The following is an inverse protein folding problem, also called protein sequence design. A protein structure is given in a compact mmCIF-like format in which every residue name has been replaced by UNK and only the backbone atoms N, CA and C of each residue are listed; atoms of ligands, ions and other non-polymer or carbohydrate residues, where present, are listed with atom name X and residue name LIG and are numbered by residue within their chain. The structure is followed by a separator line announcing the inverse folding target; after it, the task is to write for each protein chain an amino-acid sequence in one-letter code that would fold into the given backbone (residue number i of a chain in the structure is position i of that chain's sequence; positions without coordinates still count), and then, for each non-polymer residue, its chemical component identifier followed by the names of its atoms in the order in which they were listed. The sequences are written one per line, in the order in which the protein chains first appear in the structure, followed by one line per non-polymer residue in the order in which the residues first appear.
data_IF_899908239990
#
_entry.id   IF_899908239990
#
_cell.length_a   1.000
_cell.length_b   1.000
_cell.length_c   1.000
_cell.angle_alpha   90.00
_cell.angle_beta   90.00
_cell.angle_gamma   90.00
#
_symmetry.space_group_name_H-M   'P 1'
#
loop_
_entity.id
_entity.type
_entity.pdbx_description
1 polymer ?
#
# COMPACT_ATOMS: atom_id res chain seq x y z
N UNK A 1 2.93 -19.80 0.78
CA UNK A 1 3.57 -20.22 1.59
C UNK A 1 3.10 -19.71 2.91
N UNK A 2 1.94 -20.45 3.54
CA UNK A 2 1.22 -19.88 4.71
C UNK A 2 1.91 -19.57 6.23
N UNK A 3 2.72 -18.46 6.49
CA UNK A 3 2.73 -18.20 7.51
C UNK A 3 1.83 -19.02 8.47
N UNK A 4 1.52 -19.21 9.63
CA UNK A 4 0.41 -19.86 10.33
C UNK A 4 0.38 -18.63 11.48
N UNK A 5 -0.74 -18.74 12.06
CA UNK A 5 -1.34 -17.59 13.33
C UNK A 5 -0.43 -17.60 14.57
N UNK A 6 -0.04 -16.12 15.03
CA UNK A 6 0.77 -16.18 16.19
C UNK A 6 1.58 -16.99 16.65
N UNK A 7 2.62 -16.56 16.53
CA UNK A 7 4.09 -17.59 16.89
C UNK A 7 5.49 -16.83 16.35
N UNK A 8 6.45 -17.56 16.20
CA UNK A 8 7.92 -17.34 15.97
C UNK A 8 7.89 -17.48 14.65
N UNK A 9 8.90 -16.94 13.55
CA UNK A 9 8.71 -16.73 12.49
C UNK A 9 9.18 -18.36 12.10
N UNK A 10 8.48 -19.14 11.15
CA UNK A 10 8.84 -20.46 11.10
C UNK A 10 10.03 -21.08 10.34
N UNK A 11 10.63 -22.00 10.67
CA UNK A 11 11.76 -22.78 10.32
C UNK A 11 11.54 -22.48 8.50
N UNK A 12 10.31 -23.10 7.88
CA UNK A 12 9.75 -22.76 6.57
C UNK A 12 9.71 -21.80 6.43
N UNK A 13 10.35 -20.63 6.52
CA UNK A 13 9.98 -18.56 6.22
C UNK A 13 11.54 -19.06 5.15
N UNK A 14 11.05 -18.35 4.08
CA UNK A 14 12.18 -17.90 2.86
C UNK A 14 13.54 -17.36 3.42
N UNK A 15 14.91 -17.62 3.57
CA UNK A 15 15.68 -17.74 4.13
C UNK A 15 16.45 -16.49 3.78
N UNK A 16 16.05 -15.56 2.52
CA UNK A 16 16.66 -14.29 2.72
C UNK A 16 15.51 -13.46 3.56
N UNK A 17 14.38 -13.60 3.42
CA UNK A 17 13.58 -12.80 4.69
C UNK A 17 14.38 -13.17 5.93
N UNK A 18 14.77 -13.89 6.12
CA UNK A 18 15.37 -14.06 7.52
C UNK A 18 17.13 -13.24 8.32
N UNK A 19 17.56 -12.97 7.08
CA UNK A 19 18.78 -12.47 6.62
C UNK A 19 18.69 -11.22 7.17
N UNK A 20 17.10 -10.74 6.05
CA UNK A 20 16.77 -8.94 5.92
C UNK A 20 16.66 -8.40 7.14
N UNK A 21 15.54 -9.36 8.02
CA UNK A 21 15.51 -9.18 9.38
C UNK A 21 16.70 -8.74 10.34
N UNK A 22 17.33 -9.89 10.18
CA UNK A 22 18.66 -9.69 11.43
C UNK A 22 19.32 -8.37 11.04
N UNK A 23 19.93 -8.00 9.48
CA UNK A 23 20.16 -6.95 8.97
C UNK A 23 19.73 -6.09 9.32
N UNK A 24 18.28 -5.69 9.35
CA UNK A 24 17.49 -4.48 9.80
C UNK A 24 17.55 -4.61 11.35
N UNK A 25 17.17 -5.19 12.40
CA UNK A 25 17.93 -5.41 13.97
C UNK A 25 19.31 -4.91 13.44
N UNK A 26 20.25 -5.41 13.25
CA UNK A 26 21.30 -5.03 13.30
C UNK A 26 21.66 -3.38 13.01
N UNK A 27 21.21 -3.01 11.83
CA UNK A 27 21.34 -1.52 11.98
C UNK A 27 20.54 -0.85 12.74
N UNK A 28 19.57 -1.01 13.50
CA UNK A 28 19.38 -0.71 14.48
C UNK A 28 19.96 -0.87 16.10
N UNK A 29 20.95 -1.77 15.75
CA UNK A 29 21.90 -1.70 16.71
C UNK A 29 21.40 -2.86 17.83
N UNK A 30 20.92 -3.91 17.42
CA UNK A 30 19.93 -5.05 17.60
C UNK A 30 21.13 -6.53 17.27
N UNK A 31 21.08 -7.08 18.27
CA UNK A 31 21.27 -8.47 18.22
C UNK A 31 20.94 -9.36 18.22
N UNK A 32 20.10 -10.70 17.36
CA UNK A 32 19.33 -11.34 17.03
C UNK A 32 20.52 -12.35 17.66
N UNK A 33 20.28 -13.38 18.21
CA UNK A 33 20.92 -15.07 18.38
C UNK A 33 19.91 -15.32 17.93
N UNK A 34 18.79 -15.89 18.44
CA UNK A 34 17.95 -16.88 17.85
C UNK A 34 16.68 -16.21 17.21
N UNK A 35 16.32 -17.10 15.73
CA UNK A 35 14.94 -16.61 15.24
C UNK A 35 14.00 -16.83 15.87
N UNK A 36 13.89 -17.64 16.94
CA UNK A 36 12.48 -17.77 18.33
C UNK A 36 12.55 -16.17 18.41
N UNK A 37 13.25 -15.11 18.66
CA UNK A 37 13.74 -13.28 19.08
C UNK A 37 12.48 -12.48 18.57
N UNK A 38 11.94 -13.25 17.00
CA UNK A 38 10.91 -12.76 16.01
C UNK A 38 9.50 -13.01 16.57
N UNK A 39 8.85 -12.17 17.24
CA UNK A 39 7.06 -12.03 17.32
C UNK A 39 6.51 -12.02 16.34
N UNK A 40 5.57 -12.75 15.19
CA UNK A 40 5.05 -12.70 14.44
C UNK A 40 3.63 -12.59 14.40
N UNK A 41 2.72 -11.37 13.80
CA UNK A 41 1.47 -11.14 13.89
C UNK A 41 0.45 -11.18 13.12
N UNK A 42 -0.22 -11.80 12.08
CA UNK A 42 -0.48 -11.69 10.99
C UNK A 42 -1.83 -10.35 11.26
N UNK A 43 -1.52 -9.83 10.33
CA UNK A 43 -2.41 -8.15 9.87
C UNK A 43 -3.47 -8.89 8.90
N UNK A 44 -4.58 -8.48 9.31
CA UNK A 44 -5.85 -8.34 8.74
C UNK A 44 -6.09 -7.64 8.08
N UNK A 45 -6.97 -7.42 6.86
CA UNK A 45 -7.95 -6.52 6.24
C UNK A 45 -6.72 -6.09 4.74
N UNK A 46 -5.09 -7.20 4.95
CA UNK A 46 -4.91 -6.41 3.17
C UNK A 46 -5.63 -7.42 2.41
N UNK A 47 -5.94 -6.96 1.30
CA UNK A 47 -6.58 -7.62 0.42
C UNK A 47 -5.76 -8.53 -1.10
N UNK A 48 -4.74 -7.50 -1.16
CA UNK A 48 -4.04 -8.22 -2.39
C UNK A 48 -2.51 -8.79 -2.07
N UNK A 49 -2.63 -8.92 -0.70
CA UNK A 49 -0.86 -8.77 -0.23
C UNK A 49 -0.65 -9.45 1.22
N UNK A 50 -0.32 -10.81 1.75
CA UNK A 50 -0.22 -10.59 2.78
C UNK A 50 0.65 -10.09 3.85
N UNK A 51 0.41 -9.43 5.10
CA UNK A 51 0.85 -8.76 5.79
C UNK A 51 0.67 -9.16 7.01
N UNK A 52 2.23 -8.85 7.85
CA UNK A 52 2.45 -9.29 8.51
C UNK A 52 3.69 -8.38 9.73
N UNK A 53 2.88 -8.14 10.79
CA UNK A 53 3.73 -7.44 12.04
C UNK A 53 4.76 -8.12 12.75
N UNK A 54 6.20 -7.63 12.76
CA UNK A 54 7.31 -8.75 13.51
C UNK A 54 8.05 -7.96 14.30
N UNK A 55 7.65 -8.41 15.60
CA UNK A 55 8.55 -7.71 16.71
C UNK A 55 9.93 -8.64 16.98
N UNK A 56 10.64 -7.72 17.89
CA UNK A 56 11.70 -8.44 18.45
C UNK A 56 12.20 -7.19 19.60
N UNK A 57 12.34 -8.22 20.95
CA UNK A 57 13.38 -7.57 22.06
C UNK A 57 14.19 -6.42 21.61
N UNK A 58 14.77 -4.87 21.86
CA UNK A 58 15.87 -4.18 21.89
C UNK A 58 16.90 -4.37 22.53
N UNK A 59 17.82 -4.30 21.84
CA UNK A 59 18.98 -4.12 23.35
C UNK A 59 19.29 -3.02 24.64
N UNK A 60 18.53 -2.09 24.39
CA UNK A 60 18.50 -0.92 25.15
C UNK A 60 17.15 -0.83 26.12
N UNK A 61 16.19 -1.95 26.63
CA UNK A 61 15.41 -2.17 27.48
C UNK A 61 14.07 -3.18 27.02
N UNK A 62 12.84 -2.87 27.92
CA UNK A 62 11.61 -3.76 27.31
C UNK A 62 11.21 -3.08 26.28
N UNK A 63 11.32 -2.24 25.52
CA UNK A 63 10.88 -2.06 24.51
C UNK A 63 11.04 -2.65 23.22
N UNK A 64 10.21 -3.37 22.14
CA UNK A 64 10.18 -3.97 21.11
C UNK A 64 10.18 -3.14 19.65
N UNK A 65 11.39 -3.02 19.25
CA UNK A 65 11.14 -3.04 17.68
C UNK A 65 9.66 -3.63 16.78
N UNK A 66 9.32 -2.55 16.16
CA UNK A 66 8.23 -2.98 15.25
C UNK A 66 8.57 -2.93 13.99
N UNK A 67 8.57 -4.19 12.54
CA UNK A 67 8.77 -3.83 11.32
C UNK A 67 7.12 -4.19 10.73
N UNK A 68 7.00 -3.90 9.29
CA UNK A 68 5.88 -4.50 8.61
C UNK A 68 6.25 -5.40 7.57
N UNK A 69 6.31 -6.69 7.55
CA UNK A 69 6.30 -7.44 6.39
C UNK A 69 5.31 -7.70 5.50
N UNK A 70 5.73 -6.84 4.05
CA UNK A 70 4.68 -7.68 3.15
C UNK A 70 5.23 -8.42 2.19
N UNK A 71 4.22 -9.52 1.87
CA UNK A 71 4.31 -10.22 1.13
C UNK A 71 3.56 -10.28 -0.20
N UNK A 72 4.01 -10.43 -1.23
CA UNK A 72 3.49 -10.08 -2.53
C UNK A 72 2.35 -11.53 -2.76
N UNK A 73 1.22 -10.94 -2.76
CA UNK A 73 0.42 -11.95 -3.46
C UNK A 73 0.24 -12.49 -4.70
N UNK A 74 -0.43 -13.98 -5.00
CA UNK A 74 -0.27 -14.06 -7.06
C UNK A 74 -1.70 -13.90 -7.38
N UNK A 75 -1.86 -13.32 -8.72
CA UNK A 75 -2.55 -13.27 -9.38
C UNK A 75 -3.23 -11.66 -9.21
N UNK A 76 -2.58 -10.36 -8.79
CA UNK A 76 -2.98 -9.12 -8.80
C UNK A 76 -2.31 -8.53 -10.06
N UNK A 77 -1.57 -9.29 -11.12
CA UNK A 77 -0.57 -8.55 -11.85
C UNK A 77 -1.98 -8.20 -13.19
N UNK A 78 -3.01 -9.05 -12.99
CA UNK A 78 -4.14 -8.23 -14.01
C UNK A 78 -4.77 -6.70 -13.81
N UNK A 79 -4.29 -6.09 -12.41
CA UNK A 79 -4.65 -5.17 -12.10
C UNK A 79 -4.36 -4.13 -11.96
N UNK A 80 -2.48 -4.49 -11.37
CA UNK A 80 -1.66 -3.90 -11.40
C UNK A 80 -0.32 -4.11 -11.59
N UNK A 81 0.47 -2.99 -12.30
CA UNK A 81 2.04 -3.87 -12.76
C UNK A 81 3.25 -3.73 -11.26
N UNK A 82 2.96 -4.85 -11.11
CA UNK A 82 4.06 -4.77 -9.87
C UNK A 82 5.62 -4.31 -9.76
N UNK A 83 5.81 -4.14 -11.08
CA UNK A 83 7.26 -3.23 -11.28
C UNK A 83 7.10 -1.77 -11.04
N UNK A 84 5.64 -1.17 -11.28
CA UNK A 84 5.31 0.28 -11.37
C UNK A 84 4.94 0.46 -9.67
N UNK A 85 4.40 -0.35 -8.77
CA UNK A 85 3.84 -0.39 -7.36
C UNK A 85 5.32 -0.30 -6.50
N UNK A 86 6.01 -1.52 -6.84
CA UNK A 86 7.76 -1.07 -6.99
C UNK A 86 8.64 0.09 -6.94
N UNK A 87 8.59 0.46 -7.85
CA UNK A 87 9.46 2.01 -7.64
C UNK A 87 8.77 2.74 -6.98
N UNK A 88 7.22 3.36 -7.62
CA UNK A 88 6.42 4.04 -6.63
C UNK A 88 6.71 4.23 -5.42
N UNK A 89 6.85 2.67 -4.29
CA UNK A 89 6.56 2.50 -3.27
C UNK A 89 8.23 3.25 -2.81
N UNK A 90 9.00 2.55 -3.59
CA UNK A 90 10.63 3.37 -3.30
C UNK A 90 10.29 4.66 -3.18
N UNK A 91 9.80 5.56 -4.33
CA UNK A 91 10.17 6.90 -4.26
C UNK A 91 9.68 7.53 -3.30
N UNK A 92 8.42 6.88 -3.26
CA UNK A 92 7.66 7.63 -1.96
C UNK A 92 8.09 7.44 -0.60
N UNK A 93 8.53 6.22 -0.53
CA UNK A 93 9.76 5.92 0.36
C UNK A 93 11.37 7.01 0.86
N UNK A 94 11.83 6.99 -0.19
CA UNK A 94 13.03 8.38 -0.07
C UNK A 94 12.71 9.69 0.40
N UNK A 95 11.41 10.06 -0.37
CA UNK A 95 10.68 10.89 -0.09
C UNK A 95 10.17 11.77 1.38
N UNK A 96 10.37 10.60 2.12
CA UNK A 96 9.59 10.81 3.30
C UNK A 96 8.13 10.35 3.47
N UNK A 97 7.65 10.17 1.95
CA UNK A 97 6.04 9.52 2.46
C UNK A 97 5.50 8.69 2.47
N UNK A 98 5.26 8.25 3.39
CA UNK A 98 4.98 7.09 3.80
C UNK A 98 5.79 5.85 4.75
N UNK A 99 5.54 4.64 4.74
CA UNK A 99 6.19 4.22 5.35
C UNK A 99 7.86 3.99 4.53
N UNK A 100 8.88 3.72 5.57
CA UNK A 100 10.21 3.33 4.80
C UNK A 100 10.26 2.20 4.52
N UNK A 101 11.20 1.94 3.30
CA UNK A 101 11.59 0.52 2.99
C UNK A 101 12.90 0.38 3.76
N UNK A 102 12.53 -0.92 4.57
CA UNK A 102 13.98 -1.21 5.16
C UNK A 102 14.91 -2.40 4.82
N UNK A 103 13.86 -3.07 3.68
CA UNK A 103 15.12 -4.08 3.23
C UNK A 103 13.52 -4.79 2.30
N UNK A 104 14.22 -5.50 1.24
CA UNK A 104 13.73 -6.50 0.42
C UNK A 104 13.97 -7.92 0.18
N UNK A 105 12.89 -8.86 0.18
CA UNK A 105 13.26 -9.87 -0.77
C UNK A 105 12.80 -11.04 -1.42
N UNK A 106 13.07 -11.42 -2.47
CA UNK A 106 12.50 -12.21 -3.55
C UNK A 106 11.18 -12.01 -3.45
N UNK A 107 10.33 -11.90 -2.74
CA UNK A 107 8.51 -12.42 -2.71
C UNK A 107 8.07 -11.50 -1.55
N UNK A 108 8.80 -9.88 -1.72
CA UNK A 108 8.14 -9.29 -0.83
C UNK A 108 9.26 -8.04 0.08
N UNK A 109 8.35 -7.37 0.95
CA UNK A 109 9.59 -6.01 1.16
C UNK A 109 9.32 -5.83 3.08
N UNK A 110 10.76 -5.46 3.54
CA UNK A 110 10.18 -4.87 4.77
C UNK A 110 9.90 -3.27 4.95
N UNK A 111 8.61 -2.82 5.56
CA UNK A 111 8.69 -1.38 5.94
C UNK A 111 8.67 -1.32 7.16
N UNK A 112 9.20 0.12 7.56
CA UNK A 112 8.77 0.46 8.74
C UNK A 112 7.48 0.65 9.71
N UNK A 113 7.11 0.15 10.26
CA UNK A 113 6.07 0.37 11.78
C UNK A 113 5.96 1.90 12.03
N UNK A 114 4.91 2.37 11.01
CA UNK A 114 3.94 3.31 11.46
C UNK A 114 3.06 3.28 13.21
N UNK A 115 3.73 4.04 13.96
CA UNK A 115 2.83 3.70 15.06
C UNK A 115 1.79 5.52 15.18
N UNK A 116 0.99 5.21 14.53
CA UNK A 116 -0.15 5.67 13.98
C UNK A 116 -1.50 4.78 14.58
N UNK A 117 -2.55 5.85 14.59
CA UNK A 117 -4.20 4.94 14.13
C UNK A 117 -4.61 4.93 12.71
N UNK A 118 -5.72 4.34 12.44
CA UNK A 118 -6.32 4.66 11.02
C UNK A 118 -7.15 5.49 11.50
N UNK A 119 -7.49 6.26 10.46
CA UNK A 119 -8.80 7.07 10.73
C UNK A 119 -9.62 5.93 10.23
N UNK A 120 -10.85 6.54 10.74
CA UNK A 120 -12.27 6.25 10.57
C UNK A 120 -13.13 7.20 9.56
N UNK A 121 -14.39 6.72 9.47
CA UNK A 121 -15.45 7.32 8.77
C UNK A 121 -16.03 9.00 9.18
N UNK A 122 -15.67 8.64 10.70
CA UNK A 122 -16.56 9.51 11.36
C UNK A 122 -15.09 11.10 11.54
N UNK A 123 -13.88 10.63 11.60
CA UNK A 123 -12.69 11.22 11.77
C UNK A 123 -12.89 12.24 10.73
N UNK A 124 -13.21 11.87 9.17
CA UNK A 124 -13.36 12.97 7.65
C UNK A 124 -14.39 13.78 8.29
N UNK A 125 -14.94 13.49 8.67
CA UNK A 125 -16.09 14.66 9.30
C UNK A 125 -15.71 15.76 10.22
N UNK A 126 -14.85 15.56 10.82
CA UNK A 126 -14.10 16.19 11.55
C UNK A 126 -13.47 17.53 10.70
N UNK A 127 -13.98 18.90 11.18
CA UNK A 127 -13.23 19.79 10.43
C UNK A 127 -11.34 20.05 10.18
N UNK A 128 -10.88 20.48 11.19
CA UNK A 128 -9.85 19.74 11.81
C UNK A 128 -8.78 18.72 10.89
N UNK A 129 -9.12 17.81 11.48
CA UNK A 129 -8.70 16.54 10.54
C UNK A 129 -8.51 16.34 8.73
N UNK A 130 -10.18 17.32 8.54
CA UNK A 130 -10.20 16.81 7.10
C UNK A 130 -9.09 18.40 6.74
N UNK A 131 -8.98 19.15 7.18
CA UNK A 131 -7.75 19.99 6.89
C UNK A 131 -6.71 19.58 6.90
N UNK A 132 -6.58 19.06 7.75
CA UNK A 132 -4.84 17.94 7.62
C UNK A 132 -5.02 16.75 6.44
N UNK A 133 -5.52 16.83 6.19
CA UNK A 133 -5.82 15.49 5.25
C UNK A 133 -5.49 16.31 4.26
N UNK A 134 -6.42 17.73 3.93
CA UNK A 134 -6.32 18.44 2.52
C UNK A 134 -4.70 19.20 2.33
N UNK A 135 -4.26 19.16 3.70
CA UNK A 135 -2.73 19.65 3.71
C UNK A 135 -1.98 18.60 3.03
N UNK A 136 -2.00 17.22 3.67
CA UNK A 136 -1.17 16.30 3.22
C UNK A 136 -1.55 16.13 1.66
N UNK A 137 -2.46 15.92 0.81
CA UNK A 137 -2.81 15.75 -0.47
C UNK A 137 -2.05 16.85 -1.11
N UNK A 138 -1.95 18.04 -0.29
CA UNK A 138 -1.90 19.44 -1.40
C UNK A 138 0.50 18.81 -1.60
N UNK A 139 0.81 18.50 -0.37
CA UNK A 139 2.28 17.99 -0.74
C UNK A 139 2.45 16.95 -1.59
N UNK A 140 1.21 16.08 -1.37
CA UNK A 140 1.49 14.44 -2.10
C UNK A 140 1.56 14.72 -3.67
N UNK A 141 0.41 15.87 -4.21
CA UNK A 141 0.39 15.57 -5.76
C UNK A 141 1.21 16.88 -5.78
N UNK A 142 1.92 17.39 -5.31
CA UNK A 142 3.16 17.97 -5.76
C UNK A 142 4.29 17.65 -5.95
N UNK A 143 4.50 15.77 -5.35
CA UNK A 143 5.37 14.87 -5.41
C UNK A 143 6.36 15.02 -6.79
N UNK A 144 7.55 15.47 -6.61
CA UNK A 144 8.41 14.72 -8.04
C UNK A 144 8.66 13.54 -8.28
N UNK A 145 7.69 12.65 -8.77
CA UNK A 145 7.23 11.37 -9.50
C UNK A 145 8.07 11.17 -10.70
N UNK A 146 9.13 10.10 -10.75
CA UNK A 146 9.74 9.80 -11.91
C UNK A 146 8.43 8.86 -12.77
N UNK A 147 8.68 9.04 -13.99
CA UNK A 147 7.93 8.91 -15.00
C UNK A 147 6.88 9.90 -16.19
N UNK A 148 6.08 9.25 -16.72
CA UNK A 148 5.66 10.15 -18.11
C UNK A 148 3.81 10.74 -16.36
N UNK A 149 3.48 12.03 -16.97
CA UNK A 149 2.60 12.79 -16.25
C UNK A 149 0.97 12.10 -17.05
N UNK A 150 0.66 11.43 -17.35
CA UNK A 150 -0.44 10.57 -18.16
C UNK A 150 -1.74 10.32 -17.37
N UNK A 151 -2.81 10.60 -17.58
CA UNK A 151 -3.92 9.99 -16.72
C UNK A 151 -4.05 8.52 -17.18
N UNK A 152 -3.97 7.74 -15.78
CA UNK A 152 -4.38 6.34 -16.23
C UNK A 152 -5.72 5.85 -15.91
N UNK A 153 -6.50 6.53 -15.51
CA UNK A 153 -7.80 6.37 -15.08
C UNK A 153 -8.56 5.46 -15.98
N UNK A 154 -8.68 6.19 -17.71
CA UNK A 154 -9.06 5.75 -18.63
C UNK A 154 -8.79 4.46 -19.01
N UNK A 155 -7.47 3.66 -19.35
CA UNK A 155 -6.87 2.89 -19.97
C UNK A 155 -7.74 1.70 -19.08
N UNK A 156 -7.04 2.23 -17.12
CA UNK A 156 -7.35 1.22 -16.33
C UNK A 156 -8.81 0.75 -15.99
N UNK A 157 -9.92 1.88 -16.87
CA UNK A 157 -11.65 1.67 -16.49
C UNK A 157 -11.73 0.58 -17.80
N UNK A 158 -11.20 1.04 -18.82
CA UNK A 158 -11.20 -0.27 -20.48
C UNK A 158 -10.65 -1.68 -19.95
N UNK A 159 -9.67 -1.28 -19.67
CA UNK A 159 -8.80 -2.74 -18.92
C UNK A 159 -9.57 -3.33 -17.98
N UNK A 160 -10.16 -2.76 -16.75
CA UNK A 160 -10.98 -3.79 -16.23
C UNK A 160 -12.38 -4.31 -16.71
N UNK A 161 -13.50 -3.07 -17.38
CA UNK A 161 -14.01 -3.43 -18.13
C UNK A 161 -14.12 -5.30 -19.44
N UNK A 162 -13.02 -5.36 -20.03
CA UNK A 162 -12.55 -5.99 -20.72
C UNK A 162 -12.25 -7.33 -19.87
N UNK A 163 -11.38 -7.28 -18.48
CA UNK A 163 -11.56 -8.47 -18.03
C UNK A 163 -13.11 -9.00 -17.59
N UNK A 164 -13.98 -8.19 -17.13
CA UNK A 164 -15.53 -8.60 -16.40
C UNK A 164 -15.84 -9.08 -17.32
N UNK A 165 -15.73 -8.77 -19.02
CA UNK A 165 -16.83 -8.86 -19.88
C UNK A 165 -15.81 -10.57 -20.36
N UNK A 166 -14.50 -10.79 -19.79
CA UNK A 166 -13.84 -12.13 -20.08
C UNK A 166 -14.65 -13.07 -19.03
N UNK A 167 -14.99 -12.97 -17.65
CA UNK A 167 -15.48 -13.44 -16.61
C UNK A 167 -16.71 -13.86 -16.90
N UNK A 168 -17.29 -12.85 -17.08
CA UNK A 168 -18.93 -12.76 -16.85
C UNK A 168 -19.61 -13.77 -18.30
N UNK A 169 -20.52 -14.23 -17.56
CA UNK A 169 -21.86 -14.95 -18.87
C UNK A 169 -22.40 -13.99 -19.36
N UNK A 170 -23.14 -14.12 -20.93
CA UNK A 170 -23.33 -13.23 -21.54
C UNK A 170 -25.07 -12.66 -20.82
N UNK A 171 -25.55 -13.43 -20.19
CA UNK A 171 -26.84 -13.14 -19.22
C UNK A 171 -26.34 -11.96 -18.41
N UNK A 172 -25.08 -12.40 -17.43
CA UNK A 172 -24.88 -11.58 -16.76
C UNK A 172 -24.07 -10.42 -16.78
N UNK A 173 -23.55 -9.93 -17.96
CA UNK A 173 -22.89 -9.20 -18.61
C UNK A 173 -24.26 -8.46 -19.56
N UNK A 174 -25.31 -8.92 -19.89
CA UNK A 174 -26.88 -8.19 -20.45
C UNK A 174 -27.35 -7.51 -18.77
N UNK A 175 -27.13 -8.33 -17.70
CA UNK A 175 -27.92 -7.65 -16.47
C UNK A 175 -26.95 -6.60 -15.99
N UNK A 176 -25.68 -6.12 -15.91
CA UNK A 176 -25.06 -5.40 -15.56
C UNK A 176 -24.68 -4.33 -16.66
N UNK A 177 -25.47 -4.25 -17.88
CA UNK A 177 -24.94 -3.74 -18.73
C UNK A 177 -23.35 -3.59 -19.22
N UNK A 178 -23.31 -4.34 -19.50
CA UNK A 178 -21.42 -4.47 -19.82
C UNK A 178 -20.91 -4.05 -21.21
N UNK A 179 -22.06 -4.09 -21.80
CA UNK A 179 -22.09 -3.72 -22.74
C UNK A 179 -21.89 -2.32 -23.54
N UNK A 180 -22.78 -1.76 -22.84
CA UNK A 180 -22.42 0.06 -23.16
C UNK A 180 -21.70 0.60 -22.41
N UNK A 181 -21.06 -0.13 -21.09
CA UNK A 181 -20.15 1.03 -20.53
C UNK A 181 -18.71 1.51 -21.11
N UNK A 182 -18.46 1.23 -22.04
CA UNK A 182 -17.06 1.56 -23.16
C UNK A 182 -18.02 2.68 -23.59
N UNK A 183 -19.06 2.65 -24.52
CA UNK A 183 -19.41 4.35 -24.87
C UNK A 183 -19.88 5.23 -23.33
N UNK A 184 -20.04 4.59 -22.34
CA UNK A 184 -20.53 5.62 -21.03
C UNK A 184 -18.90 5.96 -20.71
N UNK A 185 -17.78 5.53 -21.16
CA UNK A 185 -16.38 5.64 -20.25
C UNK A 185 -15.88 6.61 -21.41
N UNK A 186 -16.21 6.27 -23.15
CA UNK A 186 -15.76 7.34 -23.80
C UNK A 186 -16.69 8.74 -23.48
N UNK A 187 -17.63 8.99 -23.61
CA UNK A 187 -19.03 10.17 -23.11
C UNK A 187 -17.53 10.89 -22.15
N UNK A 188 -17.66 10.15 -20.63
CA UNK A 188 -17.05 10.63 -19.58
C UNK A 188 -15.62 11.20 -20.04
N UNK A 189 -14.66 10.98 -20.45
CA UNK A 189 -13.73 10.76 -21.21
C UNK A 189 -13.58 12.03 -22.11
N UNK A 190 -14.09 12.19 -22.81
CA UNK A 190 -14.53 13.00 -23.96
C UNK A 190 -14.79 14.32 -22.84
N UNK A 191 -15.87 14.62 -22.31
CA UNK A 191 -16.29 15.52 -21.50
C UNK A 191 -15.62 15.61 -20.13
N UNK A 192 -14.80 15.30 -19.63
CA UNK A 192 -13.84 15.51 -18.67
C UNK A 192 -12.42 15.85 -18.96
N UNK A 193 -12.48 15.74 -20.48
CA UNK A 193 -10.59 16.16 -20.89
C UNK A 193 -10.74 17.34 -21.79
N UNK A 194 -12.13 17.99 -21.49
CA UNK A 194 -12.34 19.39 -22.27
C UNK A 194 -11.40 20.32 -21.04
N UNK A 195 -10.40 21.39 -21.86
CA UNK A 195 -9.94 22.35 -21.61
C UNK A 195 -8.81 21.84 -21.02
N UNK A 196 -8.48 23.15 -19.92
CA UNK A 196 -6.71 22.35 -19.23
C UNK A 196 -7.08 22.01 -18.08
N UNK A 197 -6.12 20.53 -18.04
CA UNK A 197 -5.76 19.48 -16.46
C UNK A 197 -4.75 19.64 -16.14
N UNK A 198 -4.70 19.99 -14.84
CA UNK A 198 -3.82 19.79 -13.94
C UNK A 198 -3.55 18.40 -13.77
N UNK A 199 -2.37 17.64 -14.27
CA UNK A 199 -2.32 16.35 -14.33
C UNK A 199 -1.08 16.26 -12.97
N UNK A 200 -1.35 15.89 -11.80
CA UNK A 200 -0.67 15.41 -10.62
C UNK A 200 -0.34 13.87 -10.36
N UNK A 201 0.25 13.76 -9.32
CA UNK A 201 0.50 11.84 -8.73
C UNK A 201 -0.76 11.67 -8.00
N UNK A 202 -1.10 11.07 -7.86
CA UNK A 202 -2.47 10.59 -7.27
C UNK A 202 -2.56 9.65 -6.26
N UNK A 203 -3.42 9.76 -5.63
CA UNK A 203 -3.24 8.53 -4.65
C UNK A 203 -4.46 7.32 -5.07
N UNK A 204 -5.44 7.93 -5.61
CA UNK A 204 -6.27 6.98 -6.42
C UNK A 204 -7.25 6.13 -5.06
N UNK A 205 -7.04 5.77 -4.37
CA UNK A 205 -7.85 5.12 -3.17
C UNK A 205 -7.52 5.99 -1.86
N UNK A 206 -7.96 7.41 -1.52
CA UNK A 206 -7.68 8.28 -0.76
C UNK A 206 -9.29 7.48 0.36
N UNK A 207 -9.88 6.26 0.59
CA UNK A 207 -10.54 5.88 1.82
C UNK A 207 -9.70 6.09 3.45
N UNK A 208 -10.64 6.06 4.29
CA UNK A 208 -10.22 6.28 5.96
C UNK A 208 -9.14 5.66 6.36
N UNK A 209 -9.45 4.37 5.87
CA UNK A 209 -8.12 2.94 6.01
C UNK A 209 -7.13 3.13 5.84
N UNK A 210 -6.84 4.20 4.16
CA UNK A 210 -5.40 4.41 4.18
C UNK A 210 -4.93 5.73 4.68
N UNK A 211 -5.72 6.25 5.46
CA UNK A 211 -5.03 7.54 5.95
C UNK A 211 -4.60 7.06 7.62
N UNK A 212 -3.61 7.26 8.25
CA UNK A 212 -2.90 7.48 9.41
C UNK A 212 -2.66 8.73 9.95
N UNK A 213 -3.17 9.02 11.46
CA UNK A 213 -2.64 10.12 12.07
C UNK A 213 -2.08 9.46 13.04
N UNK A 214 -0.88 10.51 13.87
CA UNK A 214 -0.79 9.96 15.19
C UNK A 214 -1.12 11.24 15.83
N UNK A 215 -1.41 10.41 17.18
CA UNK A 215 -2.48 11.24 18.21
C UNK A 215 -1.69 11.95 18.85
N UNK A 216 -0.29 12.12 19.20
CA UNK A 216 0.33 13.36 19.51
C UNK A 216 0.86 14.47 18.70
N UNK A 217 1.03 14.08 17.39
CA UNK A 217 1.93 15.02 17.33
C UNK A 217 0.93 15.34 15.97
N UNK A 218 -0.53 14.85 15.45
CA UNK A 218 -1.09 14.90 14.78
C UNK A 218 -0.87 14.85 13.05
N UNK A 219 0.28 14.23 13.14
CA UNK A 219 0.94 14.07 11.48
C UNK A 219 -0.11 13.15 10.76
N UNK A 220 -0.64 13.35 9.56
CA UNK A 220 -1.18 12.53 8.14
C UNK A 220 -0.09 11.97 7.54
N UNK A 221 -0.30 10.61 7.79
CA UNK A 221 0.63 9.44 6.60
C UNK A 221 -0.52 9.02 5.92
N UNK A 222 -0.38 8.99 4.47
CA UNK A 222 -1.16 8.71 3.81
C UNK A 222 -0.26 6.79 3.24
N UNK A 223 -1.23 5.70 3.28
CA UNK A 223 -0.84 4.62 3.10
C UNK A 223 -0.83 4.02 1.99
N UNK A 224 -0.72 2.70 1.48
CA UNK A 224 -1.39 1.96 0.31
C UNK A 224 -1.81 2.65 -0.69
N UNK A 225 -0.60 2.69 -1.80
CA UNK A 225 -0.55 3.91 -2.89
C UNK A 225 -0.86 3.00 -4.46
N UNK A 226 -1.88 3.45 -5.07
CA UNK A 226 -2.78 2.70 -5.94
C UNK A 226 -2.46 3.37 -7.39
N UNK A 227 -1.26 3.02 -7.82
CA UNK A 227 -0.79 3.53 -8.83
C UNK A 227 -0.22 2.72 -10.36
#
# INVERSE_FOLDING_TARGET
MALKKNGFIPSSAPEELKKVLVAVASVWGDTIEDMEEFHVFPLKGAMTNEVFQINWPTNHGDLHQKVLVRVYGKGVEVFFNRDDEIRTFECMSELGQGPRLLGRFSDGRIEEFIHARTLSAADLRVPEISSLIGAKLREFNNLDMPGPKNVLLWERLRTWLSQAKRFCSPSTAKEFGLDGLEEEISILEKELTQGYQEIGFCHNDLQYGNIMMDEETRVITLIIFVN
#
